data_IF_401875762115
#
_entry.id   IF_401875762115
#
_cell.length_a   1.000
_cell.length_b   1.000
_cell.length_c   1.000
_cell.angle_alpha   90.00
_cell.angle_beta   90.00
_cell.angle_gamma   90.00
#
_symmetry.space_group_name_H-M   'P 1'
#
loop_
_entity.id
_entity.type
_entity.pdbx_description
1 polymer ?
#
# COMPACT_ATOMS: atom_id res chain seq x y z
N UNK A 1 -12.90 -14.61 2.38
CA UNK A 1 -11.37 -14.75 2.24
C UNK A 1 -11.52 -15.99 2.23
N UNK A 2 -12.51 -17.08 1.44
CA UNK A 2 -12.01 -18.14 1.47
C UNK A 2 -11.72 -19.21 0.73
N UNK A 3 -10.63 -18.03 -0.40
CA UNK A 3 -9.82 -18.79 -1.32
C UNK A 3 -10.47 -19.01 -2.95
N UNK A 4 -11.78 -19.10 -2.57
CA UNK A 4 -12.33 -20.05 -4.19
C UNK A 4 -12.11 -19.24 -5.41
N UNK A 5 -11.90 -17.96 -5.51
CA UNK A 5 -12.04 -16.96 -6.31
C UNK A 5 -10.71 -16.03 -6.64
N UNK A 6 -9.44 -16.62 -6.64
CA UNK A 6 -8.36 -16.62 -6.88
C UNK A 6 -8.00 -15.59 -8.49
N UNK A 7 -7.85 -14.44 -8.84
CA UNK A 7 -7.88 -13.77 -9.97
C UNK A 7 -6.74 -12.91 -9.68
N UNK A 8 -6.34 -12.79 -11.16
CA UNK A 8 -4.74 -12.08 -11.42
C UNK A 8 -5.35 -10.96 -11.80
N UNK A 9 -4.95 -9.46 -11.22
CA UNK A 9 -5.38 -8.34 -11.55
C UNK A 9 -4.79 -7.07 -11.95
N UNK A 10 -3.03 -7.63 -12.28
CA UNK A 10 -2.15 -6.83 -12.65
C UNK A 10 -1.07 -8.19 -13.28
N UNK A 11 -0.85 -7.87 -14.15
CA UNK A 11 0.04 -9.11 -14.83
C UNK A 11 1.24 -8.43 -16.22
N UNK A 12 1.49 -7.00 -16.08
CA UNK A 12 2.39 -6.31 -16.92
C UNK A 12 3.00 -4.72 -16.23
N UNK A 13 3.51 -4.64 -16.69
CA UNK A 13 3.87 -3.61 -15.89
C UNK A 13 4.45 -3.36 -14.45
N UNK A 14 5.18 -4.46 -14.38
CA UNK A 14 5.42 -5.37 -12.80
C UNK A 14 6.68 -6.19 -13.09
N UNK A 15 7.54 -6.02 -12.00
CA UNK A 15 8.87 -7.14 -12.18
C UNK A 15 8.84 -7.54 -10.09
N UNK A 16 9.44 -6.95 -9.44
CA UNK A 16 9.53 -7.15 -7.53
C UNK A 16 8.28 -6.60 -6.90
N UNK A 17 7.20 -6.72 -6.68
CA UNK A 17 6.42 -6.10 -5.89
C UNK A 17 6.67 -6.35 -4.36
N UNK A 18 7.37 -5.88 -3.50
CA UNK A 18 8.42 -6.15 -2.59
C UNK A 18 6.83 -5.69 -1.27
N UNK A 19 6.13 -4.74 -1.88
CA UNK A 19 5.20 -4.02 -0.58
C UNK A 19 3.58 -3.81 -0.80
N UNK A 20 2.64 -3.83 -0.61
CA UNK A 20 1.47 -3.64 -0.91
C UNK A 20 0.34 -2.89 0.25
N UNK A 21 -0.40 -2.40 -0.26
CA UNK A 21 -1.68 -1.49 1.05
C UNK A 21 -2.33 -1.66 0.46
N UNK A 22 -3.98 -0.98 0.60
CA UNK A 22 -5.23 -1.21 0.47
C UNK A 22 -5.70 0.55 0.81
N UNK A 23 -6.14 0.97 0.17
CA UNK A 23 -6.90 2.42 0.52
C UNK A 23 -8.73 2.03 0.59
N UNK A 24 -9.08 1.67 1.24
CA UNK A 24 -10.70 1.00 1.76
C UNK A 24 -11.67 2.42 1.22
N UNK A 25 -11.31 3.81 1.46
CA UNK A 25 -12.13 4.74 1.09
C UNK A 25 -11.51 5.19 -0.36
N UNK A 26 -10.41 5.17 -0.98
CA UNK A 26 -10.20 5.47 -2.80
C UNK A 26 -10.72 4.02 -3.33
N UNK A 27 -10.81 2.72 -2.64
CA UNK A 27 -11.01 1.84 -3.36
C UNK A 27 -9.50 1.52 -4.20
N UNK A 28 -8.81 1.36 -3.98
CA UNK A 28 -7.21 1.35 -4.21
C UNK A 28 -6.07 0.53 -3.72
N UNK A 29 -5.91 -0.33 -4.34
CA UNK A 29 -4.40 -1.12 -4.47
C UNK A 29 -3.34 -0.36 -4.55
N UNK A 30 -2.62 -0.09 -3.79
CA UNK A 30 -1.37 0.47 -4.09
C UNK A 30 -0.13 -0.51 -3.89
N UNK A 31 1.00 -0.07 -5.10
CA UNK A 31 2.15 -1.32 -4.44
C UNK A 31 3.60 -0.59 -5.21
N UNK A 32 4.38 -1.39 -3.93
CA UNK A 32 5.79 -0.75 -4.77
C UNK A 32 7.00 -1.52 -5.34
N UNK A 33 7.19 -1.08 -6.26
CA UNK A 33 8.50 -2.32 -7.52
C UNK A 33 9.57 -1.67 -7.25
N UNK A 34 10.37 -2.82 -6.70
CA UNK A 34 11.73 -2.17 -6.36
C UNK A 34 12.88 -2.78 -7.42
N UNK A 35 12.55 -2.95 -8.48
CA UNK A 35 13.52 -3.10 -9.58
C UNK A 35 12.89 -1.90 -10.78
N UNK A 36 11.55 -1.78 -10.79
CA UNK A 36 10.93 -0.47 -11.80
C UNK A 36 10.80 0.50 -11.07
N UNK A 37 11.34 0.95 -9.94
CA UNK A 37 11.79 2.05 -8.82
C UNK A 37 10.18 2.88 -9.19
N UNK A 38 9.27 2.08 -9.03
CA UNK A 38 7.98 3.30 -8.82
C UNK A 38 6.83 2.21 -7.72
N UNK A 39 6.40 3.66 -7.40
CA UNK A 39 4.74 3.20 -6.38
C UNK A 39 3.82 3.64 -7.54
N UNK A 40 2.49 2.22 -7.83
CA UNK A 40 1.88 2.52 -8.33
C UNK A 40 0.16 2.10 -7.71
N UNK A 41 -0.66 2.54 -8.28
CA UNK A 41 -1.94 2.12 -7.48
C UNK A 41 -3.11 1.86 -8.35
N UNK A 42 -3.56 1.24 -8.25
CA UNK A 42 -5.05 0.60 -9.90
C UNK A 42 -6.21 0.15 -8.53
N UNK A 43 -7.25 0.40 -9.30
CA UNK A 43 -8.98 -0.19 -8.95
C UNK A 43 -8.64 -1.59 -8.17
N UNK A 44 -9.61 -2.79 -7.42
CA UNK A 44 -9.54 -3.63 -6.82
C UNK A 44 -9.67 -4.57 -7.72
N UNK A 45 -10.03 -4.19 -9.21
CA UNK A 45 -10.55 -5.10 -10.24
C UNK A 45 -9.32 -4.93 -11.49
N UNK A 46 -7.92 -4.20 -11.30
CA UNK A 46 -7.38 -3.90 -11.95
C UNK A 46 -7.49 -2.80 -12.80
N UNK A 47 -8.26 -2.08 -13.21
CA UNK A 47 -8.35 -1.19 -13.82
C UNK A 47 -7.91 0.59 -13.27
N UNK A 48 -8.08 1.49 -14.40
CA UNK A 48 -7.20 2.63 -13.88
C UNK A 48 -5.91 2.85 -13.03
N UNK A 49 -5.16 2.11 -13.52
CA UNK A 49 -3.64 1.76 -13.01
C UNK A 49 -2.82 3.55 -13.14
N UNK A 50 -2.50 4.01 -12.11
CA UNK A 50 -1.79 5.12 -11.85
C UNK A 50 -0.44 5.16 -11.38
N UNK A 51 0.67 5.44 -12.02
CA UNK A 51 2.08 5.75 -11.33
C UNK A 51 1.85 6.96 -10.59
N UNK A 52 2.19 7.07 -9.52
CA UNK A 52 1.99 8.05 -8.23
C UNK A 52 3.79 8.51 -8.37
N UNK A 53 4.43 7.43 -8.38
CA UNK A 53 6.25 7.98 -9.16
C UNK A 53 6.88 6.75 -9.27
N UNK A 54 7.63 7.29 -10.25
CA UNK A 54 8.87 6.53 -10.39
C UNK A 54 10.45 7.48 -10.51
N UNK A 55 10.52 7.53 -9.75
CA UNK A 55 12.15 7.95 -9.48
C UNK A 55 13.27 7.10 -9.14
N UNK A 56 14.27 6.55 -9.47
CA UNK A 56 15.25 5.65 -8.28
C UNK A 56 15.82 6.40 -7.77
N UNK A 57 16.31 7.75 -7.40
CA UNK A 57 16.77 8.18 -6.69
C UNK A 57 16.51 7.90 -5.16
N UNK A 58 14.73 7.95 -5.41
CA UNK A 58 13.76 8.10 -4.15
C UNK A 58 13.42 6.94 -3.53
N UNK A 59 13.47 5.86 -4.74
CA UNK A 59 13.12 4.27 -4.57
C UNK A 59 14.41 3.27 -4.66
N UNK A 60 15.35 3.56 -4.19
CA UNK A 60 16.99 2.84 -4.71
C UNK A 60 16.65 1.32 -4.06
N UNK A 61 15.83 0.91 -3.11
CA UNK A 61 15.44 -0.14 -2.46
C UNK A 61 14.28 -0.49 -1.03
N UNK A 62 12.99 0.12 -1.73
CA UNK A 62 11.99 0.02 -0.84
C UNK A 62 11.50 -1.29 -0.35
N UNK A 63 11.08 -1.61 0.61
CA UNK A 63 10.66 -2.78 1.42
C UNK A 63 9.01 -3.01 1.57
N UNK A 64 8.57 -1.81 2.23
CA UNK A 64 6.64 -2.06 2.08
C UNK A 64 6.20 -0.23 2.40
N UNK A 65 5.58 -0.10 1.95
CA UNK A 65 4.86 1.16 2.24
C UNK A 65 2.90 1.22 2.42
N UNK A 66 2.65 1.85 3.14
CA UNK A 66 1.83 2.63 3.51
C UNK A 66 0.55 3.92 2.59
N UNK A 67 -0.84 4.33 2.94
CA UNK A 67 -1.20 5.32 2.88
C UNK A 67 -2.03 4.99 3.59
N UNK A 68 -2.17 6.89 4.15
CA UNK A 68 -2.70 7.41 4.75
C UNK A 68 -3.30 8.84 4.43
N UNK A 69 -4.54 9.23 4.92
CA UNK A 69 -4.89 10.60 4.36
C UNK A 69 -4.34 11.11 2.63
N UNK A 70 -3.68 11.86 2.08
CA UNK A 70 -3.50 11.97 1.07
C UNK A 70 -1.74 11.63 1.19
N UNK A 71 -1.32 11.08 1.27
CA UNK A 71 0.20 10.66 1.22
C UNK A 71 0.43 8.59 1.23
N UNK A 72 1.16 8.50 0.27
CA UNK A 72 1.68 7.28 -0.07
C UNK A 72 3.17 7.20 1.20
N UNK A 73 3.31 6.50 2.10
CA UNK A 73 4.24 6.64 2.71
C UNK A 73 5.28 4.87 2.54
N UNK A 74 6.49 5.16 2.49
CA UNK A 74 7.28 3.56 2.05
C UNK A 74 8.68 3.49 3.22
N UNK A 75 8.94 2.34 3.24
CA UNK A 75 9.98 2.48 3.78
C UNK A 75 11.03 1.86 2.75
N UNK A 76 12.70 2.60 2.98
CA UNK A 76 13.76 2.25 2.16
C UNK A 76 14.81 2.01 3.10
N UNK A 77 15.06 1.11 2.49
CA UNK A 77 16.13 0.27 3.14
C UNK A 77 17.44 0.52 3.24
N UNK A 78 18.20 1.45 1.81
CA UNK A 78 19.54 1.52 1.59
C UNK A 78 19.49 2.94 2.05
N UNK A 79 18.44 4.00 2.18
CA UNK A 79 18.25 5.31 2.57
C UNK A 79 17.80 5.38 4.07
N UNK A 80 17.94 4.41 4.58
CA UNK A 80 17.39 4.09 6.27
C UNK A 80 16.49 5.04 6.54
N UNK A 81 15.48 5.30 5.73
CA UNK A 81 14.36 6.27 6.13
C UNK A 81 12.95 5.88 6.11
N UNK A 82 12.00 6.38 6.48
CA UNK A 82 10.43 6.52 5.89
C UNK A 82 10.60 7.87 4.76
N UNK A 83 10.00 7.48 3.75
CA UNK A 83 9.84 8.59 2.90
C UNK A 83 7.56 8.71 2.62
N UNK A 84 7.59 9.97 2.03
CA UNK A 84 6.20 10.00 1.70
C UNK A 84 6.20 11.16 0.44
N UNK A 85 5.00 10.69 -0.34
CA UNK A 85 4.42 11.32 -1.44
C UNK A 85 2.78 11.92 -1.58
N UNK A 86 2.50 12.55 -2.01
CA UNK A 86 0.92 13.00 -2.39
C UNK A 86 0.90 11.52 -3.12
N UNK A 87 0.01 11.01 -2.56
CA UNK A 87 -0.72 10.00 -3.68
C UNK A 87 -1.31 9.73 -4.85
N UNK A 88 -1.87 11.07 -4.91
CA UNK A 88 -2.27 11.43 -6.55
C UNK A 88 -1.55 12.44 -7.68
N UNK A 89 -0.24 12.69 -7.12
CA UNK A 89 0.81 13.75 -7.87
C UNK A 89 2.14 13.16 -7.88
N UNK A 90 1.92 12.26 -6.89
CA UNK A 90 3.79 12.24 -6.60
C UNK A 90 4.56 13.41 -5.97
N UNK A 91 3.96 14.33 -5.72
CA UNK A 91 4.57 15.33 -5.33
C UNK A 91 4.72 15.95 -3.86
N UNK A 92 5.35 16.45 -3.16
CA UNK A 92 5.89 16.70 -1.78
C UNK A 92 6.70 16.03 -1.12
N UNK A 93 7.42 15.42 -1.81
CA UNK A 93 8.50 14.46 -1.58
C UNK A 93 8.92 14.95 -0.08
N UNK A 94 9.10 13.90 1.04
CA UNK A 94 9.47 14.20 2.12
C UNK A 94 10.37 13.29 3.00
N UNK A 95 11.08 13.55 3.41
CA UNK A 95 11.49 12.23 4.98
C UNK A 95 10.70 12.50 6.03
N UNK A 96 10.30 11.42 6.74
CA UNK A 96 9.49 11.40 7.34
C UNK A 96 10.45 10.96 8.93
N UNK A 97 11.11 10.35 8.85
CA UNK A 97 12.59 9.34 9.83
C UNK A 97 13.79 8.97 8.83
N UNK A 98 14.75 9.11 9.57
CA UNK A 98 15.87 8.81 9.42
C UNK A 98 16.81 8.10 10.23
N UNK A 99 17.80 7.78 9.99
CA UNK A 99 18.51 7.01 10.40
C UNK A 99 17.88 5.81 11.22
N UNK A 100 17.38 4.89 10.21
CA UNK A 100 16.82 3.60 10.97
C UNK A 100 17.16 2.34 10.48
N UNK A 101 17.78 1.54 11.14
CA UNK A 101 18.88 0.80 11.07
C UNK A 101 17.90 -0.78 9.81
N UNK A 102 17.18 -1.05 10.06
CA UNK A 102 16.47 -1.82 9.46
C UNK A 102 14.98 -1.22 9.10
N UNK A 103 14.81 -0.58 7.90
CA UNK A 103 13.00 -0.35 7.61
C UNK A 103 12.44 -1.35 7.28
N UNK A 104 12.03 -2.30 7.60
CA UNK A 104 11.10 -3.41 7.23
C UNK A 104 9.85 -3.03 6.64
N UNK A 105 8.86 -3.66 7.51
CA UNK A 105 7.12 -3.40 7.32
C UNK A 105 6.87 -2.31 8.20
N UNK A 106 5.58 -1.45 7.53
CA UNK A 106 5.07 -0.62 7.99
C UNK A 106 3.91 -0.50 8.50
N UNK A 107 2.98 0.09 9.47
CA UNK A 107 1.65 0.21 9.34
C UNK A 107 1.19 1.20 9.87
N UNK A 108 -0.20 1.97 9.14
CA UNK A 108 -0.77 2.84 9.89
C UNK A 108 -1.38 1.97 11.33
N UNK A 109 -1.58 3.36 12.47
CA UNK A 109 -2.03 3.19 13.43
C UNK A 109 -2.68 4.52 13.73
N UNK A 110 -3.75 4.11 13.41
CA UNK A 110 -5.03 5.13 13.66
C UNK A 110 -6.45 5.05 13.81
N UNK A 111 -7.74 5.74 14.44
CA UNK A 111 -9.05 5.71 14.10
C UNK A 111 -9.32 5.66 12.68
N UNK A 112 -10.34 4.60 12.05
CA UNK A 112 -10.80 4.70 11.17
C UNK A 112 -10.47 3.87 10.20
N UNK A 113 -8.79 3.79 10.17
CA UNK A 113 -7.66 2.84 9.26
C UNK A 113 -8.52 1.16 9.27
N UNK A 114 -9.13 1.14 10.69
CA UNK A 114 -9.78 -0.28 10.34
C UNK A 114 -11.38 0.30 10.74
N UNK A 115 -11.92 -0.34 10.21
CA UNK A 115 -13.46 0.25 10.39
C UNK A 115 -14.24 -1.04 10.99
N UNK A 116 -15.10 -1.14 11.80
CA UNK A 116 -15.68 -1.96 12.09
C UNK A 116 -16.15 -2.33 11.06
N UNK A 117 -16.61 -4.06 11.32
CA UNK A 117 -17.56 -4.15 10.25
C UNK A 117 -18.31 -5.78 10.70
N UNK A 118 -19.46 -6.02 9.94
CA UNK A 118 -20.03 -7.11 10.50
C UNK A 118 -19.01 -8.53 10.29
N UNK A 119 -19.22 -9.00 11.64
CA UNK A 119 -18.62 -10.32 11.38
C UNK A 119 -19.09 -11.86 11.23
N UNK A 120 -19.26 -11.92 9.82
CA UNK A 120 -20.19 -13.18 8.73
C UNK A 120 -20.20 -14.12 10.09
N UNK A 121 -19.40 -14.38 10.59
CA UNK A 121 -19.15 -15.88 11.23
C UNK A 121 -20.03 -15.58 12.51
N UNK A 122 -20.45 -14.80 12.77
CA UNK A 122 -21.23 -14.65 14.15
C UNK A 122 -22.63 -13.53 13.85
N UNK A 123 -23.06 -13.96 12.59
CA UNK A 123 -24.28 -12.90 12.27
C UNK A 123 -25.62 -13.51 12.46
N UNK A 124 -24.94 -15.21 12.44
CA UNK A 124 -26.06 -16.42 12.74
C UNK A 124 -26.47 -16.54 14.41
N UNK A 125 -25.65 -16.45 15.25
CA UNK A 125 -26.42 -16.15 16.18
C UNK A 125 -26.84 -16.22 17.73
N UNK A 126 -27.68 -15.69 16.96
CA UNK A 126 -29.24 -15.47 17.81
C UNK A 126 -30.55 -15.27 16.96
N UNK A 127 -30.77 -16.73 17.18
CA UNK A 127 -32.02 -17.10 16.76
C UNK A 127 -32.36 -18.65 17.18
N UNK A 128 -32.19 -18.98 18.23
CA UNK A 128 -32.59 -20.44 18.73
C UNK A 128 -32.90 -19.56 20.44
N UNK A 129 -34.64 -19.66 20.50
CA UNK A 129 -34.91 -19.70 21.64
C UNK A 129 -35.02 -18.91 22.84
#
# INVERSE_FOLDING_TARGET
>A
MDGGNRKVIIDSDIAVPDGMTIDHIGKRLYWVDGILNQIKSTRFDGTDTHTVIKDADKLPKPFDLVVYSSFVYWSNWDHKTICRVNKYTGQDYSIRANYIRSPLGIQVFADGVQPKGVYACFANLIYFN
#
